data_IF_703440293812
#
_entry.id   IF_703440293812
#
_cell.length_a   1.000
_cell.length_b   1.000
_cell.length_c   1.000
_cell.angle_alpha   90.00
_cell.angle_beta   90.00
_cell.angle_gamma   90.00
#
_symmetry.space_group_name_H-M   'P 1'
#
loop_
_entity.id
_entity.type
_entity.pdbx_description
1 polymer ?
#
# COMPACT_ATOMS: atom_id res chain seq x y z
N UNK A 1 17.55 -13.55 -40.23
CA UNK A 1 17.28 -12.70 -38.86
C UNK A 1 16.51 -13.12 -37.79
N UNK A 2 17.19 -14.13 -37.76
CA UNK A 2 16.32 -15.38 -36.44
C UNK A 2 17.83 -15.81 -35.22
N UNK A 3 18.82 -15.10 -35.35
CA UNK A 3 20.11 -15.53 -34.87
C UNK A 3 20.21 -14.66 -33.41
N UNK A 4 19.02 -13.45 -33.43
CA UNK A 4 19.30 -12.80 -31.76
C UNK A 4 18.38 -12.73 -31.01
N UNK A 5 17.58 -13.65 -30.92
CA UNK A 5 16.77 -13.63 -29.78
C UNK A 5 16.49 -14.55 -28.97
N UNK A 6 17.32 -15.30 -29.12
CA UNK A 6 17.92 -16.70 -27.95
C UNK A 6 18.86 -16.56 -27.16
N UNK A 7 18.92 -15.17 -26.76
CA UNK A 7 20.08 -14.39 -25.25
C UNK A 7 18.97 -14.01 -23.99
N UNK A 8 17.39 -15.03 -24.21
CA UNK A 8 16.48 -13.81 -23.26
C UNK A 8 16.81 -14.74 -22.00
N UNK A 9 16.65 -15.98 -22.13
CA UNK A 9 16.62 -16.65 -20.66
C UNK A 9 18.28 -16.86 -20.06
N UNK A 10 17.88 -15.98 -19.09
CA UNK A 10 19.14 -15.69 -18.49
C UNK A 10 20.24 -17.32 -17.90
N UNK A 11 21.61 -17.77 -18.25
CA UNK A 11 22.14 -18.73 -18.28
C UNK A 11 21.85 -19.28 -16.78
N UNK A 12 21.61 -18.47 -15.77
CA UNK A 12 21.19 -19.17 -14.18
C UNK A 12 19.78 -19.63 -14.10
N UNK A 13 18.94 -19.03 -15.02
CA UNK A 13 17.31 -19.55 -14.54
C UNK A 13 17.64 -21.20 -15.41
N UNK A 14 18.17 -21.10 -16.47
CA UNK A 14 18.57 -22.63 -17.22
C UNK A 14 19.32 -23.43 -16.22
N UNK A 15 20.33 -23.08 -15.50
CA UNK A 15 20.76 -23.73 -14.96
C UNK A 15 20.04 -24.63 -13.10
N UNK A 16 19.71 -23.13 -13.02
CA UNK A 16 18.45 -23.58 -11.58
C UNK A 16 17.25 -24.77 -12.22
N UNK A 17 16.82 -25.23 -13.24
CA UNK A 17 15.92 -25.46 -13.78
C UNK A 17 16.35 -27.04 -13.61
N UNK A 18 17.67 -27.46 -14.99
CA UNK A 18 18.71 -28.76 -14.52
C UNK A 18 18.55 -29.31 -13.73
N UNK A 19 19.14 -27.96 -12.18
CA UNK A 19 19.78 -28.68 -11.38
C UNK A 19 17.99 -29.00 -10.23
N UNK A 20 16.91 -28.60 -11.07
CA UNK A 20 16.12 -29.27 -9.84
C UNK A 20 15.08 -30.67 -9.80
N UNK A 21 14.97 -31.10 -9.08
CA UNK A 21 14.70 -32.32 -8.81
C UNK A 21 13.51 -32.76 -9.64
N UNK A 22 13.48 -33.77 -10.30
CA UNK A 22 12.53 -34.67 -11.55
C UNK A 22 11.25 -35.17 -10.62
N UNK A 23 10.64 -34.96 -10.44
CA UNK A 23 9.19 -35.74 -10.37
C UNK A 23 8.41 -36.93 -11.15
N UNK A 24 7.76 -38.00 -11.12
CA UNK A 24 6.86 -38.33 -12.16
C UNK A 24 5.53 -37.63 -12.00
N UNK A 25 5.09 -37.38 -11.26
CA UNK A 25 3.84 -36.97 -11.01
C UNK A 25 3.26 -35.75 -9.83
N UNK A 26 2.73 -34.86 -10.61
CA UNK A 26 1.90 -33.46 -9.50
C UNK A 26 0.58 -33.84 -9.98
N UNK A 27 -0.67 -33.77 -8.85
CA UNK A 27 -2.14 -33.42 -9.34
C UNK A 27 -2.03 -32.32 -8.42
N UNK A 28 -2.53 -31.50 -9.66
CA UNK A 28 -3.59 -30.02 -8.67
C UNK A 28 -4.92 -30.13 -8.32
N UNK A 29 -5.32 -30.11 -7.42
CA UNK A 29 -6.43 -30.48 -6.74
C UNK A 29 -7.20 -29.54 -6.19
N UNK A 30 -8.16 -28.72 -6.65
CA UNK A 30 -8.74 -27.49 -5.66
C UNK A 30 -7.77 -26.73 -5.38
N UNK A 31 -7.33 -26.02 -3.91
CA UNK A 31 -6.70 -25.12 -4.19
C UNK A 31 -4.83 -25.60 -3.73
N UNK A 32 -4.28 -26.07 -4.78
CA UNK A 32 -3.04 -26.49 -4.19
C UNK A 32 -1.84 -25.92 -4.32
N UNK A 33 -0.79 -25.75 -2.89
CA UNK A 33 0.11 -24.72 -3.00
C UNK A 33 1.36 -25.21 -3.19
N UNK A 34 2.07 -24.87 -4.30
CA UNK A 34 3.92 -25.40 -4.38
C UNK A 34 4.91 -24.52 -3.99
N UNK A 35 5.33 -24.77 -2.49
CA UNK A 35 6.29 -24.05 -1.72
C UNK A 35 7.11 -23.87 -2.41
N UNK A 36 7.69 -24.19 -3.78
CA UNK A 36 9.12 -23.95 -4.17
C UNK A 36 8.54 -23.36 -5.34
N UNK A 37 10.02 -22.73 -6.25
CA UNK A 37 10.00 -21.59 -7.11
C UNK A 37 10.18 -22.47 -8.40
N UNK A 38 10.45 -23.81 -8.59
CA UNK A 38 10.08 -24.38 -9.79
C UNK A 38 9.50 -25.69 -9.28
N UNK A 39 8.55 -26.05 -10.33
CA UNK A 39 8.04 -27.27 -10.53
C UNK A 39 8.40 -28.31 -11.47
N UNK A 40 9.31 -29.45 -11.34
CA UNK A 40 9.73 -29.92 -12.48
C UNK A 40 9.00 -31.56 -12.46
N UNK A 41 8.37 -31.92 -13.23
CA UNK A 41 7.62 -33.52 -13.13
C UNK A 41 7.74 -33.56 -14.48
N UNK A 42 7.57 -35.39 -14.51
CA UNK A 42 7.01 -36.06 -16.12
C UNK A 42 5.83 -35.49 -15.90
N UNK A 43 4.56 -35.50 -15.68
CA UNK A 43 3.20 -35.17 -15.28
C UNK A 43 2.78 -34.57 -14.51
N UNK A 44 1.97 -33.18 -15.12
CA UNK A 44 1.46 -32.25 -14.60
C UNK A 44 0.11 -32.11 -14.66
N UNK A 45 -0.73 -33.07 -13.67
CA UNK A 45 -1.80 -33.17 -14.05
C UNK A 45 -3.25 -32.20 -12.96
N UNK A 46 -3.62 -31.54 -14.44
CA UNK A 46 -4.88 -30.44 -13.49
C UNK A 46 -6.41 -31.28 -13.68
N UNK A 47 -6.64 -30.90 -12.48
CA UNK A 47 -8.29 -31.58 -12.38
C UNK A 47 -9.23 -30.48 -12.78
N UNK A 48 -10.57 -30.29 -12.78
CA UNK A 48 -11.19 -29.80 -13.38
C UNK A 48 -11.62 -28.65 -12.33
N UNK A 49 -11.61 -27.15 -12.59
CA UNK A 49 -11.72 -26.35 -11.77
C UNK A 49 -10.62 -26.10 -10.95
N UNK A 50 -8.97 -27.02 -10.95
CA UNK A 50 -7.91 -26.82 -9.84
C UNK A 50 -7.71 -25.24 -9.64
N UNK A 51 -6.85 -25.16 -8.81
CA UNK A 51 -5.56 -24.17 -9.04
C UNK A 51 -4.55 -24.41 -8.27
N UNK A 52 -3.54 -23.91 -9.26
CA UNK A 52 -1.97 -24.08 -8.50
C UNK A 52 -1.54 -22.67 -8.09
N UNK A 53 -1.58 -22.43 -6.64
CA UNK A 53 -0.15 -21.49 -6.56
C UNK A 53 1.00 -21.77 -6.35
N UNK A 54 1.98 -21.25 -7.03
CA UNK A 54 3.51 -21.48 -6.81
C UNK A 54 4.87 -20.59 -6.83
N UNK A 55 5.33 -20.66 -6.33
CA UNK A 55 6.52 -19.58 -5.82
C UNK A 55 6.29 -18.62 -4.83
N UNK A 56 7.03 -17.76 -4.76
CA UNK A 56 7.17 -16.48 -4.17
C UNK A 56 7.06 -15.59 -4.24
N UNK A 57 6.44 -14.69 -3.81
CA UNK A 57 6.24 -13.04 -4.44
C UNK A 57 7.97 -12.14 -4.29
N UNK A 58 9.20 -12.66 -4.04
CA UNK A 58 10.19 -12.66 -4.06
C UNK A 58 11.28 -13.09 -4.35
N UNK A 59 10.95 -14.30 -5.31
CA UNK A 59 11.25 -15.26 -6.22
C UNK A 59 12.20 -14.55 -7.28
N UNK A 60 13.59 -14.97 -7.91
CA UNK A 60 14.06 -14.18 -8.77
C UNK A 60 13.28 -14.66 -10.30
N UNK A 61 12.27 -15.86 -10.20
CA UNK A 61 11.43 -16.21 -11.45
C UNK A 61 10.96 -17.59 -11.14
N UNK A 62 9.99 -17.61 -11.30
CA UNK A 62 9.00 -18.89 -11.33
C UNK A 62 8.72 -20.35 -11.97
N UNK A 63 9.44 -21.21 -11.82
CA UNK A 63 9.44 -22.15 -13.58
C UNK A 63 8.24 -23.53 -13.09
N UNK A 64 7.28 -23.80 -13.80
CA UNK A 64 6.43 -24.62 -14.01
C UNK A 64 7.60 -25.93 -15.86
N UNK A 65 7.84 -26.55 -14.98
CA UNK A 65 8.66 -27.47 -16.24
C UNK A 65 7.58 -29.16 -15.95
N UNK A 66 7.00 -29.51 -16.89
CA UNK A 66 6.02 -30.91 -17.41
C UNK A 66 6.79 -31.36 -18.70
N UNK A 67 6.99 -32.62 -18.80
CA UNK A 67 6.80 -33.61 -19.75
C UNK A 67 5.49 -33.45 -20.70
N UNK A 68 4.71 -33.73 -19.90
CA UNK A 68 2.85 -33.65 -19.99
C UNK A 68 2.44 -32.89 -18.84
N UNK A 69 1.46 -31.78 -19.67
CA UNK A 69 0.61 -31.27 -18.99
C UNK A 69 -0.75 -31.50 -19.40
N UNK A 70 -1.47 -32.30 -18.44
CA UNK A 70 -3.01 -32.98 -18.44
C UNK A 70 -3.74 -32.20 -17.85
N UNK A 71 -4.53 -32.33 -18.72
CA UNK A 71 -6.16 -31.71 -17.93
C UNK A 71 -7.20 -32.70 -18.55
N UNK A 72 -7.45 -33.14 -16.91
CA UNK A 72 -8.76 -34.24 -16.97
C UNK A 72 -9.87 -33.50 -17.49
N UNK A 73 -10.47 -32.23 -17.51
CA UNK A 73 -11.46 -31.37 -18.47
C UNK A 73 -11.10 -30.38 -18.72
N UNK A 74 -11.04 -30.64 -20.31
CA UNK A 74 -10.55 -29.39 -20.82
C UNK A 74 -11.59 -28.63 -21.58
N UNK A 75 -12.73 -28.51 -20.70
CA UNK A 75 -13.62 -27.38 -20.53
C UNK A 75 -14.02 -26.96 -19.48
N UNK A 76 -13.35 -26.70 -18.45
CA UNK A 76 -13.12 -26.42 -17.32
C UNK A 76 -12.19 -25.52 -17.19
N UNK A 77 -11.86 -24.21 -16.95
CA UNK A 77 -10.61 -23.43 -16.87
C UNK A 77 -9.86 -24.02 -15.25
N UNK A 78 -8.88 -24.26 -14.98
CA UNK A 78 -7.97 -24.58 -14.24
C UNK A 78 -7.22 -22.87 -14.36
N UNK A 79 -6.30 -22.63 -13.11
CA UNK A 79 -6.31 -21.43 -12.57
C UNK A 79 -4.55 -21.53 -11.91
N UNK A 80 -3.53 -21.04 -12.46
CA UNK A 80 -2.28 -20.43 -12.31
C UNK A 80 -1.84 -19.63 -11.63
N UNK A 81 -1.91 -19.07 -10.43
CA UNK A 81 -1.34 -18.03 -9.95
C UNK A 81 -0.12 -18.20 -9.75
N UNK A 82 0.87 -17.00 -9.39
CA UNK A 82 2.37 -16.40 -8.85
C UNK A 82 2.03 -15.59 -7.80
N UNK A 83 2.37 -15.59 -6.15
CA UNK A 83 1.42 -14.70 -5.69
C UNK A 83 2.67 -13.42 -5.65
N UNK A 84 1.62 -12.32 -5.12
CA UNK A 84 2.22 -11.13 -5.16
C UNK A 84 2.26 -10.99 -3.46
N UNK A 85 2.91 -9.65 -3.73
CA UNK A 85 3.69 -9.13 -2.56
C UNK A 85 2.86 -7.99 -1.80
N UNK A 86 2.40 -8.35 -0.71
CA UNK A 86 1.41 -6.67 -0.22
C UNK A 86 1.83 -5.30 0.13
N UNK A 87 0.85 -4.14 -0.36
CA UNK A 87 1.48 -3.33 -0.70
C UNK A 87 1.96 -2.76 0.76
N UNK A 88 2.90 -1.82 0.98
CA UNK A 88 2.80 -1.62 2.20
C UNK A 88 3.11 -0.33 2.18
N UNK A 89 1.38 0.41 3.15
CA UNK A 89 0.91 1.68 3.23
C UNK A 89 2.99 2.54 4.19
N UNK A 90 2.00 4.09 3.71
CA UNK A 90 2.73 5.06 4.36
C UNK A 90 2.16 5.18 6.24
N UNK A 91 2.98 5.25 7.01
CA UNK A 91 2.69 5.04 8.41
C UNK A 91 1.60 6.69 8.41
N UNK A 92 0.62 6.56 9.51
CA UNK A 92 0.27 7.56 9.94
C UNK A 92 0.73 9.00 10.98
N UNK A 93 0.73 10.20 10.50
CA UNK A 93 1.12 11.00 11.19
C UNK A 93 0.97 11.14 12.59
N UNK A 94 2.06 11.75 13.44
CA UNK A 94 1.24 11.77 14.33
C UNK A 94 0.66 13.00 15.23
N UNK A 95 -0.22 12.87 16.06
CA UNK A 95 -1.03 13.96 16.18
C UNK A 95 -0.28 14.98 17.03
N UNK A 96 -0.37 16.26 16.79
CA UNK A 96 0.07 17.46 17.28
C UNK A 96 -0.07 17.65 18.48
N UNK A 97 1.32 18.08 19.83
CA UNK A 97 0.94 18.72 21.18
C UNK A 97 0.00 19.62 21.47
N UNK A 98 -1.06 19.35 22.23
CA UNK A 98 -1.82 20.27 23.00
C UNK A 98 -1.10 21.28 23.50
N UNK A 99 -1.45 22.17 23.77
CA UNK A 99 -0.81 23.48 24.65
C UNK A 99 -0.51 23.32 25.95
N UNK A 100 -0.03 23.90 26.86
CA UNK A 100 0.13 23.55 28.06
C UNK A 100 0.10 25.04 29.23
N UNK A 101 -0.48 24.98 29.97
CA UNK A 101 -0.57 26.36 30.81
C UNK A 101 0.61 26.61 31.70
N UNK A 102 1.57 26.30 31.61
CA UNK A 102 2.66 26.40 32.60
C UNK A 102 4.20 26.83 31.93
N UNK A 103 4.46 26.53 30.68
CA UNK A 103 5.84 27.28 30.42
C UNK A 103 6.47 27.09 29.05
N UNK A 104 5.60 27.24 28.17
CA UNK A 104 6.05 26.91 26.63
C UNK A 104 5.32 27.99 25.68
N UNK A 105 4.00 27.34 25.27
CA UNK A 105 3.33 27.68 24.27
C UNK A 105 1.42 27.38 24.96
N UNK A 106 0.61 28.64 24.89
CA UNK A 106 -0.73 27.69 25.34
C UNK A 106 -1.23 27.44 23.69
N UNK A 107 -0.81 27.38 22.18
CA UNK A 107 -0.93 26.94 21.51
C UNK A 107 -0.56 25.60 21.13
N UNK A 108 -1.93 24.75 20.37
CA UNK A 108 -1.49 23.56 20.30
C UNK A 108 -0.44 23.55 19.08
N UNK A 109 0.33 22.08 18.75
CA UNK A 109 1.12 21.82 17.91
C UNK A 109 0.69 21.64 16.53
N UNK A 110 1.38 21.56 15.39
CA UNK A 110 0.96 20.89 14.11
C UNK A 110 1.18 19.76 14.33
N UNK A 111 -0.23 18.74 13.65
CA UNK A 111 0.22 17.49 13.25
C UNK A 111 1.15 17.11 12.34
N UNK A 112 1.68 16.05 12.55
CA UNK A 112 2.53 15.96 11.63
C UNK A 112 2.02 15.16 10.28
N UNK A 113 2.95 14.96 9.28
CA UNK A 113 2.85 14.51 8.11
C UNK A 113 2.31 13.07 8.15
N UNK A 114 1.82 12.04 7.49
CA UNK A 114 1.42 11.46 6.45
C UNK A 114 2.57 10.69 6.03
N UNK A 115 3.18 8.82 6.29
CA UNK A 115 4.24 8.87 5.45
C UNK A 115 4.17 8.61 4.05
N UNK A 116 4.75 8.14 3.23
CA UNK A 116 4.84 7.78 1.97
C UNK A 116 4.42 6.49 1.56
N UNK A 117 3.04 6.09 0.74
CA UNK A 117 3.55 4.69 0.95
C UNK A 117 4.98 3.82 -0.16
N UNK A 118 5.06 2.57 -0.28
CA UNK A 118 6.04 2.02 -0.93
C UNK A 118 5.37 1.51 -2.41
N UNK A 119 6.40 1.71 -3.72
CA UNK A 119 5.81 1.39 -5.01
C UNK A 119 5.57 -0.30 -4.58
N UNK A 120 4.42 -0.32 -5.66
CA UNK A 120 4.69 -1.76 -5.81
C UNK A 120 5.98 -2.48 -6.51
N UNK A 121 5.93 -3.85 -5.74
CA UNK A 121 6.91 -5.04 -6.42
C UNK A 121 7.01 -5.73 -7.66
N UNK A 122 7.74 -5.43 -8.50
CA UNK A 122 7.36 -6.15 -10.15
C UNK A 122 7.28 -7.66 -9.20
N UNK A 123 6.56 -8.20 -10.29
CA UNK A 123 6.43 -9.76 -9.99
C UNK A 123 7.39 -10.78 -10.45
N UNK A 124 7.65 -11.82 -10.14
CA UNK A 124 8.51 -12.89 -10.52
C UNK A 124 8.31 -13.13 -12.48
N UNK A 125 9.55 -13.17 -13.38
CA UNK A 125 8.72 -14.33 -14.34
C UNK A 125 8.41 -15.43 -14.58
N UNK A 126 7.15 -15.86 -15.14
CA UNK A 126 7.08 -17.33 -14.96
C UNK A 126 7.46 -18.11 -16.27
N UNK A 127 8.21 -18.87 -16.11
CA UNK A 127 8.35 -19.93 -17.28
C UNK A 127 7.22 -21.17 -17.15
N UNK A 128 6.87 -21.43 -17.96
CA UNK A 128 5.87 -22.48 -18.65
C UNK A 128 6.56 -23.23 -19.52
N UNK A 129 7.63 -24.43 -18.83
CA UNK A 129 7.89 -25.29 -20.35
C UNK A 129 7.73 -26.63 -19.85
N UNK A 130 7.00 -27.19 -21.50
CA UNK A 130 6.28 -28.41 -21.72
C UNK A 130 6.52 -29.23 -22.80
N UNK A 131 6.49 -30.54 -22.35
CA UNK A 131 6.47 -31.15 -23.89
C UNK A 131 5.57 -31.50 -24.82
N UNK A 132 4.23 -31.73 -23.91
CA UNK A 132 2.99 -31.40 -24.78
C UNK A 132 1.83 -30.87 -23.52
N UNK A 133 0.70 -30.89 -24.37
CA UNK A 133 -0.79 -30.52 -23.71
C UNK A 133 -1.52 -31.72 -24.17
N UNK A 134 -2.34 -32.36 -22.62
CA UNK A 134 -3.18 -33.48 -23.16
C UNK A 134 -4.50 -33.44 -22.88
N UNK A 135 -5.41 -33.63 -22.99
CA UNK A 135 -6.96 -33.91 -22.32
C UNK A 135 -7.52 -35.41 -21.80
N UNK A 136 -8.32 -35.18 -21.19
CA UNK A 136 -9.52 -36.27 -20.78
C UNK A 136 -10.69 -35.88 -21.71
N UNK A 137 -10.94 -34.96 -21.84
CA UNK A 137 -12.36 -34.22 -22.20
C UNK A 137 -11.76 -32.99 -23.12
N UNK A 138 -11.67 -33.10 -24.47
CA UNK A 138 -10.72 -32.14 -25.30
C UNK A 138 -11.56 -30.72 -25.16
N UNK A 139 -11.08 -29.25 -24.79
CA UNK A 139 -11.34 -28.24 -24.86
C UNK A 139 -12.42 -28.16 -25.97
N UNK A 140 -14.25 -27.04 -25.16
CA UNK A 140 -15.51 -27.38 -26.02
C UNK A 140 -15.34 -25.88 -27.05
N UNK A 141 -13.90 -24.81 -26.69
CA UNK A 141 -13.68 -23.44 -27.28
C UNK A 141 -14.26 -22.38 -26.76
N UNK A 142 -15.10 -22.65 -25.81
CA UNK A 142 -15.83 -21.39 -24.76
C UNK A 142 -15.17 -20.98 -23.78
N UNK A 143 -14.27 -21.99 -23.24
CA UNK A 143 -13.64 -21.86 -22.00
C UNK A 143 -11.86 -22.63 -22.01
N UNK A 144 -11.02 -21.67 -22.11
CA UNK A 144 -9.61 -21.92 -21.70
C UNK A 144 -9.31 -22.95 -21.03
N UNK A 145 -9.00 -24.34 -21.17
CA UNK A 145 -8.44 -25.31 -19.72
C UNK A 145 -7.31 -24.54 -19.20
N UNK A 146 -6.28 -23.45 -19.05
CA UNK A 146 -5.90 -23.02 -18.59
C UNK A 146 -5.93 -21.68 -18.55
N UNK A 147 -5.86 -20.70 -17.25
CA UNK A 147 -5.92 -19.20 -17.12
C UNK A 147 -4.35 -19.39 -16.36
N UNK A 148 -3.49 -18.13 -16.67
CA UNK A 148 -2.34 -18.37 -16.16
C UNK A 148 -2.43 -16.62 -15.62
N UNK A 149 -2.62 -16.15 -14.58
CA UNK A 149 -2.38 -14.88 -13.80
C UNK A 149 -0.99 -14.39 -12.81
N UNK A 150 -1.11 -13.17 -14.26
CA UNK A 150 0.33 -12.98 -13.87
C UNK A 150 -0.01 -11.31 -13.39
N UNK A 151 0.00 -11.06 -12.09
CA UNK A 151 -0.45 -9.50 -12.04
C UNK A 151 0.70 -8.77 -10.83
N UNK A 152 0.68 -7.85 -11.26
CA UNK A 152 2.02 -6.80 -10.40
C UNK A 152 1.33 -6.31 -8.93
N UNK A 153 2.15 -6.50 -8.11
CA UNK A 153 1.68 -5.59 -6.78
C UNK A 153 1.35 -4.62 -6.47
N UNK A 154 0.55 -4.18 -5.89
CA UNK A 154 -0.15 -3.19 -5.41
C UNK A 154 0.99 -1.83 -5.07
N UNK A 155 0.34 -0.43 -5.53
CA UNK A 155 1.14 0.31 -4.60
C UNK A 155 0.37 0.54 -2.87
N UNK A 156 1.68 1.04 -2.33
CA UNK A 156 1.13 1.06 -1.15
C UNK A 156 0.25 2.61 -0.75
N UNK A 157 -0.92 3.05 -0.31
CA UNK A 157 -1.46 3.78 0.21
C UNK A 157 -0.81 4.91 0.96
N UNK A 158 -0.77 5.87 1.03
CA UNK A 158 -0.15 7.26 1.77
C UNK A 158 -0.77 7.16 3.16
N UNK A 159 0.11 7.01 3.64
CA UNK A 159 -0.49 7.51 5.49
C UNK A 159 -0.83 8.76 5.42
N UNK A 160 -2.01 8.97 6.44
CA UNK A 160 -3.13 9.73 6.85
C UNK A 160 -2.07 10.89 7.85
N UNK A 161 -2.15 12.46 7.75
CA UNK A 161 -1.72 13.09 8.69
C UNK A 161 -2.55 13.06 9.73
N UNK A 162 -1.43 13.26 10.78
CA UNK A 162 -1.75 13.46 12.44
C UNK A 162 -2.76 14.62 12.50
N UNK A 163 -3.58 14.59 13.34
CA UNK A 163 -4.40 15.91 14.00
C UNK A 163 -3.20 17.02 14.64
N UNK A 164 -3.92 18.02 14.33
CA UNK A 164 -3.23 19.25 15.12
C UNK A 164 -3.74 19.43 16.46
N UNK A 165 -2.94 19.85 17.84
CA UNK A 165 -3.00 19.87 18.96
C UNK A 165 -3.83 21.01 19.02
N UNK A 166 -4.92 20.86 20.42
CA UNK A 166 -5.67 21.24 20.87
C UNK A 166 -4.82 22.91 21.32
N UNK A 167 -5.19 24.06 21.55
CA UNK A 167 -4.79 25.46 22.14
C UNK A 167 -5.41 25.35 23.33
N UNK A 168 -5.04 25.64 24.74
CA UNK A 168 -5.27 25.98 25.48
C UNK A 168 -5.95 26.99 26.20
N UNK A 169 -6.93 26.58 27.57
CA UNK A 169 -7.70 27.99 27.83
C UNK A 169 -6.97 29.12 28.42
N UNK A 170 -6.73 30.48 27.87
CA UNK A 170 -6.06 31.60 28.56
C UNK A 170 -6.42 31.44 30.17
N UNK A 171 -5.52 32.15 30.87
CA UNK A 171 -6.07 32.16 32.68
C UNK A 171 -7.09 33.13 32.87
N UNK A 172 -8.01 33.12 33.40
CA UNK A 172 -8.63 33.61 34.14
C UNK A 172 -8.16 34.69 34.76
N UNK A 173 -8.30 36.47 34.47
CA UNK A 173 -8.05 37.75 35.25
C UNK A 173 -8.16 37.94 36.81
N UNK A 174 -6.87 38.27 37.32
CA UNK A 174 -7.23 38.41 38.78
C UNK A 174 -7.73 39.30 39.39
N UNK A 175 -8.59 39.65 40.47
CA UNK A 175 -9.50 40.48 40.67
C UNK A 175 -8.01 41.86 41.21
N UNK A 176 -8.53 43.25 41.05
CA UNK A 176 -7.90 43.75 41.97
C UNK A 176 -7.94 43.74 43.44
N UNK A 177 -7.19 44.80 44.07
CA UNK A 177 -6.93 44.66 46.14
C UNK A 177 -7.00 46.22 45.99
N UNK A 178 -7.59 46.14 47.10
CA UNK A 178 -8.14 47.20 47.79
C UNK A 178 -7.73 47.78 49.18
N UNK A 179 -7.59 48.39 49.56
CA UNK A 179 -7.72 49.01 51.15
C UNK A 179 -8.50 49.82 51.55
N UNK A 180 -8.67 50.65 52.96
CA UNK A 180 -9.82 51.61 53.33
C UNK A 180 -8.45 52.12 53.64
N UNK A 181 -7.97 53.93 53.56
CA UNK A 181 -6.98 54.51 54.27
C UNK A 181 -7.27 54.77 56.14
N UNK A 182 -6.29 55.00 56.30
CA UNK A 182 -6.79 55.08 57.78
C UNK A 182 -7.46 56.86 58.18
N UNK A 183 -8.23 56.55 58.95
CA UNK A 183 -9.77 57.16 58.90
C UNK A 183 -10.94 56.81 58.10
N UNK A 184 -10.96 55.58 57.38
CA UNK A 184 -11.80 55.22 56.81
C UNK A 184 -12.75 55.70 55.41
N UNK A 185 -12.22 56.76 55.28
CA UNK A 185 -12.97 57.90 53.99
C UNK A 185 -12.53 57.80 52.79
N UNK A 186 -11.80 56.90 52.65
CA UNK A 186 -11.34 56.53 51.14
C UNK A 186 -11.04 55.41 51.19
N UNK A 187 -11.47 54.83 49.54
CA UNK A 187 -10.89 53.41 49.07
C UNK A 187 -9.64 53.28 48.29
N UNK A 188 -8.83 53.06 48.06
CA UNK A 188 -7.23 52.96 47.90
C UNK A 188 -7.31 51.91 47.26
N UNK A 189 -6.76 51.23 45.89
CA UNK A 189 -6.74 50.48 44.76
C UNK A 189 -5.32 49.96 45.20
N UNK A 190 -4.52 48.91 45.50
CA UNK A 190 -3.56 48.84 45.81
C UNK A 190 -2.86 47.91 44.55
N UNK A 191 -3.89 46.82 43.94
CA UNK A 191 -3.72 46.64 42.56
C UNK A 191 -4.48 46.36 41.68
N UNK A 192 -4.33 46.98 40.54
CA UNK A 192 -5.76 46.94 39.67
C UNK A 192 -6.15 45.56 39.37
N UNK A 193 -7.34 45.63 38.80
CA UNK A 193 -7.99 44.09 38.34
C UNK A 193 -6.88 43.70 36.60
N UNK A 194 -6.62 42.38 36.87
CA UNK A 194 -5.74 41.97 35.15
C UNK A 194 -6.84 41.55 34.45
N UNK A 195 -6.47 41.73 33.13
CA UNK A 195 -7.58 41.08 32.25
C UNK A 195 -8.05 39.27 32.56
N UNK A 196 -8.59 38.98 31.91
CA UNK A 196 -8.24 37.08 31.43
C UNK A 196 -7.21 37.28 30.06
N UNK A 197 -6.57 36.51 29.89
CA UNK A 197 -5.50 36.07 29.19
C UNK A 197 -6.31 34.75 27.64
N UNK A 198 -5.56 35.47 26.49
CA UNK A 198 -6.27 35.06 25.28
C UNK A 198 -5.66 33.47 25.80
N UNK A 199 -6.91 32.46 25.06
CA UNK A 199 -6.57 30.96 24.64
C UNK A 199 -5.47 31.17 23.47
N UNK A 200 -5.02 29.77 23.55
CA UNK A 200 -3.79 29.75 22.93
C UNK A 200 -4.39 29.11 20.94
N UNK A 201 -4.09 29.31 20.08
CA UNK A 201 -4.58 28.70 18.96
C UNK A 201 -4.73 27.34 18.67
N UNK A 202 -5.34 26.78 17.72
CA UNK A 202 -5.30 25.19 17.49
C UNK A 202 -3.76 25.17 16.47
N UNK A 203 -3.53 24.18 16.60
CA UNK A 203 -2.20 23.62 15.92
C UNK A 203 -3.40 22.92 14.45
N UNK A 204 -2.46 22.93 12.94
CA UNK A 204 -2.95 22.54 11.91
C UNK A 204 -2.94 21.01 11.95
N UNK A 205 -3.92 20.49 10.91
CA UNK A 205 -3.41 19.20 10.86
C UNK A 205 -2.27 19.07 9.74
N UNK A 206 -1.65 17.82 9.75
CA UNK A 206 -0.84 17.30 8.94
C UNK A 206 -0.90 16.80 7.76
N UNK A 207 -0.07 17.32 6.69
CA UNK A 207 -0.64 16.48 5.23
C UNK A 207 -0.83 14.97 5.10
N UNK A 208 -1.68 14.90 4.26
CA UNK A 208 -1.52 13.29 4.13
C UNK A 208 -0.40 12.85 3.16
N UNK A 209 0.06 11.50 3.51
CA UNK A 209 1.07 10.71 2.52
C UNK A 209 0.47 10.95 1.32
N UNK A 210 2.01 10.69 0.27
CA UNK A 210 1.47 10.64 -1.56
C UNK A 210 1.54 8.83 -1.02
N UNK A 211 0.16 8.70 -2.00
CA UNK A 211 0.15 6.78 -2.88
C UNK A 211 1.38 6.57 -3.29
N UNK A 212 1.61 5.50 -4.02
CA UNK A 212 2.23 5.06 -4.73
C UNK A 212 1.95 4.33 -5.75
N UNK A 213 2.70 4.24 -7.18
CA UNK A 213 2.61 3.44 -8.03
C UNK A 213 2.67 1.79 -8.17
N UNK A 214 1.72 0.93 -8.46
CA UNK A 214 1.84 -0.18 -8.75
C UNK A 214 2.93 -0.39 -9.15
N UNK A 215 3.29 -2.18 -9.63
CA UNK A 215 4.19 -2.61 -10.18
C UNK A 215 2.98 -3.36 -11.59
N UNK A 216 3.91 -3.21 -12.82
CA UNK A 216 3.55 -4.03 -13.73
C UNK A 216 3.54 -5.80 -13.57
N UNK A 217 2.89 -6.32 -13.88
CA UNK A 217 3.02 -8.14 -14.13
C UNK A 217 4.05 -9.11 -14.46
N UNK A 218 4.33 -9.70 -14.43
CA UNK A 218 5.64 -10.66 -14.41
C UNK A 218 5.66 -10.72 -15.86
N UNK A 219 6.77 -11.05 -16.66
CA UNK A 219 7.04 -11.48 -17.71
C UNK A 219 6.61 -12.79 -17.73
N UNK A 220 6.12 -13.66 -18.92
CA UNK A 220 5.23 -14.78 -19.10
C UNK A 220 6.02 -15.67 -20.22
N UNK A 221 6.84 -16.47 -20.11
CA UNK A 221 7.51 -17.59 -21.21
C UNK A 221 7.03 -18.76 -21.32
N UNK A 222 6.20 -19.28 -22.51
CA UNK A 222 5.81 -20.33 -23.05
C UNK A 222 6.69 -20.78 -23.90
N UNK A 223 7.56 -22.18 -23.35
CA UNK A 223 8.22 -22.61 -23.93
C UNK A 223 7.96 -24.08 -24.68
N UNK A 224 8.12 -24.37 -25.33
CA UNK A 224 7.94 -25.78 -25.72
C UNK A 224 8.00 -26.35 -27.07
N UNK A 225 7.98 -27.89 -27.74
CA UNK A 225 7.60 -28.18 -29.11
C UNK A 225 6.46 -27.11 -29.90
N UNK A 226 6.46 -27.35 -30.98
CA UNK A 226 5.64 -26.47 -32.15
C UNK A 226 4.04 -27.16 -32.12
N UNK A 227 3.91 -28.28 -31.66
CA UNK A 227 3.01 -28.62 -31.14
C UNK A 227 2.21 -28.45 -29.48
N UNK A 228 2.81 -28.43 -28.40
CA UNK A 228 2.37 -27.82 -27.51
C UNK A 228 2.10 -26.15 -27.31
N UNK A 229 3.44 -25.48 -28.16
CA UNK A 229 2.95 -23.30 -28.29
C UNK A 229 1.52 -23.41 -28.64
N UNK A 230 1.13 -24.36 -30.08
CA UNK A 230 0.15 -24.29 -30.51
C UNK A 230 -1.13 -24.42 -29.66
N UNK A 231 -0.93 -25.96 -28.65
CA UNK A 231 -1.65 -26.21 -27.97
C UNK A 231 -1.95 -24.95 -26.27
N UNK A 232 -1.10 -24.32 -26.26
CA UNK A 232 -1.21 -23.38 -25.20
C UNK A 232 -1.15 -21.37 -26.06
N UNK A 233 -2.03 -21.57 -27.13
CA UNK A 233 -2.68 -20.59 -27.64
C UNK A 233 -4.11 -20.36 -26.94
N UNK A 234 -4.65 -21.61 -26.70
CA UNK A 234 -5.97 -21.97 -25.99
C UNK A 234 -5.89 -21.74 -24.61
N UNK A 235 -4.64 -20.93 -24.12
CA UNK A 235 -4.41 -20.89 -22.92
C UNK A 235 -5.12 -19.18 -22.56
N UNK A 236 -5.56 -18.40 -21.52
CA UNK A 236 -5.76 -17.47 -21.45
C UNK A 236 -4.47 -17.03 -20.34
N UNK A 237 -4.12 -16.00 -20.37
CA UNK A 237 -3.25 -14.86 -20.05
C UNK A 237 -3.56 -13.59 -19.85
N UNK A 238 -3.35 -13.83 -18.59
CA UNK A 238 -3.89 -12.85 -17.38
C UNK A 238 -2.90 -12.24 -16.78
N UNK A 239 -1.93 -11.09 -17.99
CA UNK A 239 -0.89 -10.48 -17.26
C UNK A 239 -1.14 -8.62 -16.81
N UNK A 240 -1.24 -8.44 -15.91
CA UNK A 240 -1.71 -7.23 -15.05
C UNK A 240 -0.85 -6.96 -14.34
N UNK A 241 -1.02 -5.23 -14.59
CA UNK A 241 -0.75 -4.84 -13.14
C UNK A 241 -1.43 -4.57 -11.97
N UNK A 242 -0.73 -4.30 -10.98
CA UNK A 242 -1.12 -3.92 -9.81
C UNK A 242 -2.24 -2.72 -9.99
N UNK A 243 -2.76 -2.45 -8.72
CA UNK A 243 -3.54 -1.18 -8.83
C UNK A 243 -2.30 -0.31 -7.98
N UNK A 244 -2.94 1.32 -8.16
CA UNK A 244 -1.45 2.09 -7.53
C UNK A 244 -2.35 2.80 -6.22
N UNK A 245 -1.61 3.05 -5.00
CA UNK A 245 -1.98 3.73 -4.05
C UNK A 245 -2.41 4.41 -3.83
N UNK A 246 -3.69 4.69 -2.98
CA UNK A 246 -4.44 6.05 -2.78
C UNK A 246 -3.81 7.16 -2.26
N UNK A 247 -3.33 8.35 -2.02
CA UNK A 247 -2.99 9.23 -0.72
C UNK A 247 -3.63 8.83 0.45
N UNK A 248 -2.68 9.60 1.71
CA UNK A 248 -3.36 9.96 2.48
C UNK A 248 -4.38 11.27 2.58
N UNK A 249 -4.98 10.61 4.02
CA UNK A 249 -5.86 12.00 4.17
C UNK A 249 -5.37 12.85 4.89
N UNK A 250 -5.53 14.43 4.49
CA UNK A 250 -4.83 15.13 5.60
C UNK A 250 -5.85 15.19 6.88
N UNK A 251 -4.71 15.38 7.98
CA UNK A 251 -5.07 15.75 9.47
C UNK A 251 -5.98 16.80 9.73
N UNK A 252 -7.06 16.84 10.73
CA UNK A 252 -8.06 17.51 11.13
C UNK A 252 -7.05 18.99 12.10
N UNK A 253 -7.46 19.79 12.22
CA UNK A 253 -7.13 21.13 12.86
C UNK A 253 -7.29 20.58 14.41
N UNK A 254 -6.90 21.28 15.42
CA UNK A 254 -7.31 21.21 16.58
C UNK A 254 -8.23 22.19 17.22
N UNK A 255 -8.32 22.31 18.13
CA UNK A 255 -10.07 23.04 18.56
C UNK A 255 -8.93 24.20 19.49
N UNK A 256 -9.34 25.61 18.99
CA UNK A 256 -9.06 26.67 19.73
C UNK A 256 -9.21 26.74 21.58
N UNK A 257 -8.03 27.22 22.34
CA UNK A 257 -8.58 27.32 23.25
C UNK A 257 -9.34 28.84 23.42
N UNK A 258 -10.46 28.77 24.75
CA UNK A 258 -10.87 29.34 25.18
C UNK A 258 -10.68 30.45 26.16
N UNK A 259 -10.42 31.83 25.55
CA UNK A 259 -10.25 33.08 26.19
C UNK A 259 -10.91 33.29 28.27
N UNK A 260 -9.82 33.25 28.47
CA UNK A 260 -9.78 33.68 29.86
C UNK A 260 -10.86 34.55 30.47
N UNK A 261 -12.20 34.31 31.38
CA UNK A 261 -12.66 35.39 31.90
C UNK A 261 -12.29 36.45 32.74
N UNK A 262 -12.59 37.35 32.74
CA UNK A 262 -12.10 38.76 33.68
C UNK A 262 -12.66 38.54 35.04
N UNK A 263 -12.66 39.16 36.15
CA UNK A 263 -12.96 39.22 37.45
C UNK A 263 -13.98 40.07 37.34
N UNK A 264 -14.53 40.30 38.59
CA UNK A 264 -15.76 41.37 38.88
C UNK A 264 -14.06 42.06 39.91
N UNK A 265 -14.25 43.55 39.49
CA UNK A 265 -13.30 44.18 40.31
C UNK A 265 -13.97 44.26 41.89
N UNK A 266 -12.42 44.65 42.79
CA UNK A 266 -13.53 45.42 43.86
C UNK A 266 -13.37 46.67 44.09
N UNK A 267 -14.58 47.20 44.93
CA UNK A 267 -14.97 48.44 45.04
C UNK A 267 -13.52 49.52 44.55
N UNK A 268 -13.62 50.29 44.29
CA UNK A 268 -12.73 51.56 44.11
C UNK A 268 -11.45 51.04 43.18
N UNK A 269 -11.38 49.66 42.27
CA UNK A 269 -9.76 49.84 41.62
C UNK A 269 -10.76 49.73 40.81
N UNK A 270 -11.40 50.80 39.81
CA UNK A 270 -11.40 50.87 38.65
C UNK A 270 -13.00 49.78 38.23
N UNK A 271 -13.02 50.11 36.58
CA UNK A 271 -13.82 48.90 36.01
C UNK A 271 -13.19 47.80 35.93
N UNK A 272 -14.43 46.57 35.15
CA UNK A 272 -14.30 45.41 35.07
C UNK A 272 -13.12 45.39 33.96
N UNK A 273 -11.83 44.15 33.92
CA UNK A 273 -11.29 44.34 32.29
C UNK A 273 -12.10 43.41 31.46
N UNK A 274 -11.53 43.21 30.01
CA UNK A 274 -12.41 42.73 28.94
C UNK A 274 -11.56 40.95 29.29
N UNK A 275 -12.41 40.14 29.26
CA UNK A 275 -12.22 38.82 28.93
C UNK A 275 -11.12 38.53 28.18
N UNK A 276 -10.41 37.32 27.97
CA UNK A 276 -9.40 36.96 26.65
C UNK A 276 -10.01 36.78 25.86
N UNK A 277 -9.63 36.37 24.89
CA UNK A 277 -10.20 36.29 23.41
C UNK A 277 -9.97 34.44 23.48
N UNK A 278 -11.23 34.08 22.50
CA UNK A 278 -10.96 32.63 22.05
C UNK A 278 -9.58 32.56 20.90
N UNK A 279 -8.75 31.85 21.31
CA UNK A 279 -7.31 31.19 20.04
C UNK A 279 -8.25 31.18 18.70
N UNK A 280 -7.20 30.99 17.92
CA UNK A 280 -7.73 30.87 16.22
C UNK A 280 -7.59 29.59 16.05
N UNK A 281 -8.85 29.20 15.27
CA UNK A 281 -8.89 27.89 14.41
C UNK A 281 -7.75 27.37 13.52
N UNK A 282 -7.29 26.55 13.07
CA UNK A 282 -6.42 26.15 12.33
C UNK A 282 -7.00 25.66 10.71
N UNK A 283 -5.85 25.08 9.69
CA UNK A 283 -6.65 24.72 8.95
C UNK A 283 -6.46 23.27 8.73
N UNK A 284 -6.89 22.35 8.21
CA UNK A 284 -7.51 20.79 7.62
C UNK A 284 -6.20 20.75 6.91
N UNK A 285 -5.21 19.74 6.88
CA UNK A 285 -3.88 19.55 6.63
C UNK A 285 -4.59 19.03 5.06
N UNK A 286 -3.83 19.23 3.76
CA UNK A 286 -3.93 18.84 2.54
C UNK A 286 -4.41 17.30 2.46
N UNK A 287 -4.62 16.61 1.75
CA UNK A 287 -4.61 15.37 0.98
C UNK A 287 -3.64 14.89 0.20
N UNK A 288 -2.85 13.81 0.72
CA UNK A 288 -1.60 13.25 0.15
C UNK A 288 -2.48 12.99 -1.65
N UNK A 289 -1.46 13.27 -2.40
CA UNK A 289 -1.59 13.40 -3.91
C UNK A 289 -1.30 11.67 -4.19
N UNK A 290 -1.89 11.15 -5.15
CA UNK A 290 -1.40 9.91 -5.71
C UNK A 290 -0.15 10.40 -6.81
N UNK A 291 0.74 9.98 -6.61
CA UNK A 291 1.75 10.25 -7.81
C UNK A 291 1.54 9.78 -9.25
N UNK A 292 1.03 11.14 -10.05
CA UNK A 292 0.34 10.97 -10.74
C UNK A 292 1.07 10.57 -12.38
N UNK A 293 2.02 9.66 -12.10
CA UNK A 293 2.41 8.90 -13.39
C UNK A 293 0.72 8.06 -13.67
N UNK A 294 0.17 8.43 -14.30
CA UNK A 294 -1.21 8.88 -14.96
C UNK A 294 -1.13 7.61 -15.91
N UNK A 295 -0.28 6.75 -15.81
CA UNK A 295 0.43 5.72 -16.83
C UNK A 295 0.30 4.57 -15.92
N UNK A 296 -0.83 3.66 -15.92
CA UNK A 296 -0.93 2.28 -15.37
C UNK A 296 0.04 1.75 -15.72
N UNK A 297 0.97 0.78 -15.37
CA UNK A 297 2.04 0.22 -15.58
C UNK A 297 1.76 -0.87 -16.57
N UNK A 298 2.40 -0.93 -17.82
CA UNK A 298 1.77 -1.29 -19.19
C UNK A 298 2.60 -3.18 -18.25
N UNK A 299 0.79 -4.03 -19.00
CA UNK A 299 0.97 -5.12 -18.32
C UNK A 299 2.32 -6.03 -18.85
N UNK A 300 3.04 -7.22 -18.07
CA UNK A 300 4.20 -7.20 -18.64
C UNK A 300 3.84 -8.06 -19.96
N UNK A 301 5.17 -8.53 -20.93
CA UNK A 301 4.91 -8.85 -22.29
C UNK A 301 4.87 -10.68 -22.07
N UNK A 302 4.19 -11.08 -22.64
CA UNK A 302 4.12 -12.87 -23.38
C UNK A 302 5.18 -12.84 -24.52
N UNK A 303 5.71 -13.96 -24.07
CA UNK A 303 6.94 -14.45 -25.17
C UNK A 303 6.35 -15.83 -25.42
N UNK A 304 6.15 -16.18 -26.44
CA UNK A 304 6.31 -17.61 -27.28
C UNK A 304 7.50 -18.05 -28.06
N UNK A 305 8.00 -19.34 -27.27
CA UNK A 305 9.24 -19.68 -27.33
C UNK A 305 9.29 -21.08 -27.99
N UNK A 306 9.65 -21.48 -29.27
CA UNK A 306 9.65 -22.90 -29.91
C UNK A 306 11.51 -23.41 -29.56
N UNK A 307 10.83 -24.18 -28.92
CA UNK A 307 12.09 -25.63 -28.57
C UNK A 307 12.49 -25.75 -30.09
N UNK A 308 13.63 -25.10 -30.43
CA UNK A 308 15.12 -25.40 -31.48
C UNK A 308 15.82 -26.56 -30.82
N UNK A 309 16.02 -27.41 -30.58
CA UNK A 309 17.37 -28.28 -30.19
C UNK A 309 17.69 -28.12 -29.08
N UNK A 310 16.95 -27.66 -27.73
CA UNK A 310 17.26 -26.58 -26.53
C UNK A 310 17.87 -27.98 -25.23
N UNK A 311 17.12 -28.44 -25.30
CA UNK A 311 17.14 -29.75 -24.56
C UNK A 311 16.35 -31.11 -24.72
N UNK A 312 16.83 -31.98 -24.36
CA UNK A 312 16.10 -33.01 -24.28
C UNK A 312 15.36 -33.15 -23.40
N UNK A 313 14.45 -32.64 -23.58
CA UNK A 313 13.19 -33.28 -21.96
C UNK A 313 13.86 -34.01 -21.18
N UNK A 314 13.40 -34.31 -20.51
CA UNK A 314 13.71 -35.65 -19.39
C UNK A 314 13.23 -37.01 -19.81
N UNK A 315 14.24 -37.47 -20.14
CA UNK A 315 13.59 -38.89 -20.47
C UNK A 315 12.77 -39.84 -19.53
#
# INVERSE_FOLDING_TARGET
MIEKTIEFIDANIRAAINAASVGTRFDVRDDTVWPSDILNVEHLVFYRLSSLRIGRADSPFVAIVAREIYFHDGTATSLVTVPTSPAIDGPAGPDGRHGIDRVETLDGEAGAEGGVGAPGRRQPPLILLAGRVGYGVPPGGSSPPLNIVSRGANGGRGGDGGRGGDGEKGRDGTPGRNHLEDGGSSVVCDVQPVPGQDGGNAGPGGHGGAGRPAAPGGDVYIVGPQDFIRAALDFKIDNLAGEDGDGGRGGSPGTPGAGGKSVKPVAGCGPRKPDGRPGMPANVGDPGHNDDTNDPPAPGPVYEIPLGSWLPLPD
#
